data_IF_385139877977
#
_entry.id   IF_385139877977
#
_cell.length_a   1.000
_cell.length_b   1.000
_cell.length_c   1.000
_cell.angle_alpha   90.00
_cell.angle_beta   90.00
_cell.angle_gamma   90.00
#
_symmetry.space_group_name_H-M   'P 1'
#
loop_
_entity.id
_entity.type
_entity.pdbx_description
1 polymer ?
#
# COMPACT_ATOMS: atom_id res chain seq x y z
N UNK A 1 -70.13 -15.73 -8.60
CA UNK A 1 -69.09 -16.15 -7.40
C UNK A 1 -67.92 -16.75 -7.57
N UNK A 2 -66.55 -16.60 -8.13
CA UNK A 2 -65.69 -16.66 -8.34
C UNK A 2 -64.41 -15.89 -8.10
N UNK A 3 -63.03 -16.13 -7.49
CA UNK A 3 -62.52 -14.79 -6.45
C UNK A 3 -61.00 -14.59 -7.74
N UNK A 4 -60.63 -13.39 -7.56
CA UNK A 4 -59.72 -12.19 -8.15
C UNK A 4 -58.58 -13.27 -7.87
N UNK A 5 -57.27 -13.20 -8.83
CA UNK A 5 -56.30 -13.38 -8.41
C UNK A 5 -55.54 -12.57 -9.13
N UNK A 6 -54.01 -11.90 -9.39
CA UNK A 6 -53.28 -11.14 -10.06
C UNK A 6 -53.26 -9.69 -9.38
N UNK A 7 -52.81 -9.10 -8.04
CA UNK A 7 -52.43 -8.02 -7.48
C UNK A 7 -51.08 -7.88 -6.64
N UNK A 8 -50.23 -8.92 -7.28
CA UNK A 8 -48.66 -9.28 -6.50
C UNK A 8 -47.20 -8.51 -7.10
N UNK A 9 -47.53 -8.68 -8.16
CA UNK A 9 -46.41 -8.26 -9.38
C UNK A 9 -45.55 -7.17 -9.77
N UNK A 10 -46.45 -6.26 -9.86
CA UNK A 10 -45.88 -4.70 -9.66
C UNK A 10 -45.30 -3.84 -8.82
N UNK A 11 -45.78 -3.98 -7.69
CA UNK A 11 -45.06 -3.52 -6.41
C UNK A 11 -43.53 -3.64 -6.32
N UNK A 12 -42.57 -4.52 -6.64
CA UNK A 12 -41.22 -4.64 -6.72
C UNK A 12 -40.71 -3.47 -7.26
N UNK A 13 -40.75 -3.97 -8.97
CA UNK A 13 -40.32 -2.93 -9.96
C UNK A 13 -40.05 -1.36 -9.65
N UNK A 14 -41.63 -0.94 -8.97
CA UNK A 14 -41.33 0.23 -8.94
C UNK A 14 -40.70 0.86 -7.77
N UNK A 15 -40.26 -0.18 -6.97
CA UNK A 15 -39.28 0.51 -5.43
C UNK A 15 -38.20 0.12 -6.02
N UNK A 16 -37.67 -0.19 -6.39
CA UNK A 16 -36.00 -0.96 -7.07
C UNK A 16 -36.10 0.85 -7.79
N UNK A 17 -36.77 1.08 -8.68
CA UNK A 17 -36.80 1.96 -9.69
C UNK A 17 -36.70 3.67 -8.80
N UNK A 18 -37.63 3.44 -7.78
CA UNK A 18 -37.74 4.52 -7.20
C UNK A 18 -36.44 4.58 -6.22
N UNK A 19 -35.93 3.76 -5.53
CA UNK A 19 -34.41 3.36 -5.24
C UNK A 19 -33.01 4.02 -5.57
N UNK A 20 -33.50 4.26 -7.34
CA UNK A 20 -32.16 4.23 -8.09
C UNK A 20 -32.45 5.94 -8.62
N UNK A 21 -33.39 6.17 -8.35
CA UNK A 21 -33.95 7.75 -8.73
C UNK A 21 -33.46 8.27 -7.15
N UNK A 22 -33.39 7.77 -6.53
CA UNK A 22 -33.34 8.75 -5.11
C UNK A 22 -31.97 8.53 -5.17
N UNK A 23 -30.88 7.43 -5.80
CA UNK A 23 -29.46 7.51 -5.30
C UNK A 23 -29.11 8.73 -6.76
N UNK A 24 -29.54 8.82 -7.55
CA UNK A 24 -29.21 9.69 -8.32
C UNK A 24 -29.84 10.96 -7.92
N UNK A 25 -30.63 11.37 -7.36
CA UNK A 25 -31.14 12.79 -6.86
C UNK A 25 -29.67 13.13 -5.61
N UNK A 26 -29.48 11.70 -4.76
CA UNK A 26 -28.55 11.83 -3.55
C UNK A 26 -27.63 12.47 -4.14
N UNK A 27 -26.68 11.70 -5.31
CA UNK A 27 -25.64 11.95 -5.92
C UNK A 27 -25.62 13.27 -6.42
N UNK A 28 -26.52 13.79 -6.87
CA UNK A 28 -26.33 15.39 -7.61
C UNK A 28 -26.37 16.53 -6.55
N UNK A 29 -26.80 16.22 -5.22
CA UNK A 29 -27.22 16.78 -4.20
C UNK A 29 -25.55 16.91 -3.19
N UNK A 30 -24.71 15.61 -2.99
CA UNK A 30 -23.67 15.65 -2.63
C UNK A 30 -22.59 16.83 -3.63
N UNK A 31 -21.53 17.74 -2.95
CA UNK A 31 -20.95 18.50 -3.41
C UNK A 31 -19.79 17.59 -4.43
N UNK A 32 -19.13 18.07 -5.68
CA UNK A 32 -18.17 17.01 -6.23
C UNK A 32 -17.40 16.66 -5.08
N UNK A 33 -17.07 15.97 -5.08
CA UNK A 33 -15.69 15.29 -4.22
C UNK A 33 -14.43 15.65 -4.67
N UNK A 34 -13.70 16.68 -3.79
CA UNK A 34 -12.23 17.45 -3.90
C UNK A 34 -11.61 16.24 -4.30
N UNK A 35 -11.36 16.42 -5.95
CA UNK A 35 -10.54 15.85 -6.61
C UNK A 35 -9.15 15.59 -6.15
N UNK A 36 -8.48 15.17 -5.43
CA UNK A 36 -7.48 15.42 -4.87
C UNK A 36 -6.77 13.71 -4.88
N UNK A 37 -6.47 12.84 -6.04
CA UNK A 37 -6.11 12.07 -5.58
C UNK A 37 -4.66 12.00 -5.16
N UNK A 38 -4.85 10.61 -3.99
CA UNK A 38 -3.65 10.11 -3.24
C UNK A 38 -2.58 9.16 -4.41
N UNK A 39 -1.74 9.54 -4.26
CA UNK A 39 -0.48 8.63 -4.97
C UNK A 39 -0.62 7.11 -4.45
N UNK A 40 -0.71 6.21 -5.42
CA UNK A 40 -1.27 4.87 -5.57
C UNK A 40 -1.11 3.93 -4.89
N UNK A 41 0.10 4.11 -4.05
CA UNK A 41 0.42 2.88 -2.57
C UNK A 41 -0.29 3.90 -1.32
N UNK A 42 -1.00 4.95 -1.29
CA UNK A 42 -1.46 5.14 -0.54
C UNK A 42 -2.87 5.47 -1.45
N UNK A 43 -3.51 5.07 -2.23
CA UNK A 43 -4.52 5.17 -2.63
C UNK A 43 -4.95 3.82 -2.32
N UNK A 44 -4.74 2.71 -2.18
CA UNK A 44 -4.97 1.12 -2.01
C UNK A 44 -5.15 1.00 -0.43
N UNK A 45 -4.11 1.80 0.81
CA UNK A 45 -4.62 1.50 1.65
C UNK A 45 -5.96 2.73 2.03
N UNK A 46 -5.84 3.89 1.79
CA UNK A 46 -6.69 4.55 2.07
C UNK A 46 -8.06 4.24 1.41
N UNK A 47 -8.32 3.76 0.65
CA UNK A 47 -9.25 3.40 -0.31
C UNK A 47 -10.17 2.00 0.42
N UNK A 48 -9.20 0.90 0.99
CA UNK A 48 -9.46 -0.12 1.96
C UNK A 48 -10.00 0.73 3.21
N UNK A 49 -9.26 1.36 3.67
CA UNK A 49 -9.40 2.03 5.09
C UNK A 49 -10.94 2.79 4.90
N UNK A 50 -11.02 3.17 3.83
CA UNK A 50 -12.85 4.23 3.35
C UNK A 50 -13.67 3.00 3.48
N UNK A 51 -13.65 2.31 2.59
CA UNK A 51 -14.56 1.37 2.51
C UNK A 51 -14.88 0.59 3.73
N UNK A 52 -13.68 0.06 4.71
CA UNK A 52 -13.92 -0.17 5.59
C UNK A 52 -15.01 0.49 6.72
N UNK A 53 -14.53 1.94 6.76
CA UNK A 53 -15.31 2.78 7.60
C UNK A 53 -17.21 2.84 7.06
N UNK A 54 -17.23 2.82 5.78
CA UNK A 54 -18.53 2.59 5.19
C UNK A 54 -19.36 1.51 5.34
N UNK A 55 -18.77 0.13 5.40
CA UNK A 55 -19.37 -0.94 5.90
C UNK A 55 -20.04 -1.21 7.61
N UNK A 56 -18.99 -0.25 8.39
CA UNK A 56 -19.24 -0.15 9.32
C UNK A 56 -20.83 0.50 10.25
N UNK A 57 -20.66 1.84 9.13
CA UNK A 57 -21.82 2.43 9.04
C UNK A 57 -23.02 1.88 8.60
N UNK A 58 -23.39 1.25 7.53
CA UNK A 58 -24.40 0.26 7.00
C UNK A 58 -24.85 -0.74 8.07
N UNK A 59 -23.79 -0.94 9.00
CA UNK A 59 -23.93 -2.18 10.08
C UNK A 59 -24.37 -1.63 11.52
N UNK A 60 -23.84 0.02 11.32
CA UNK A 60 -24.31 0.07 12.47
C UNK A 60 -25.53 1.14 12.84
N UNK A 61 -26.74 0.72 12.81
CA UNK A 61 -27.86 1.45 13.33
C UNK A 61 -29.10 0.27 14.18
N UNK A 62 -28.31 -0.15 15.62
CA UNK A 62 -29.44 -0.37 16.38
C UNK A 62 -30.04 0.46 17.12
N UNK A 63 -31.42 0.57 16.97
CA UNK A 63 -32.02 1.82 17.55
C UNK A 63 -31.91 1.66 19.47
N UNK A 64 -31.69 2.83 20.15
CA UNK A 64 -31.36 2.63 21.39
C UNK A 64 -32.62 2.59 22.10
N UNK A 65 -32.53 1.41 23.15
CA UNK A 65 -33.40 1.68 23.90
C UNK A 65 -33.01 2.51 24.86
N UNK A 66 -33.73 3.32 25.49
CA UNK A 66 -33.80 4.14 26.51
C UNK A 66 -33.27 3.21 27.72
N UNK A 67 -32.69 3.21 28.72
CA UNK A 67 -32.79 2.75 30.03
C UNK A 67 -32.40 4.08 30.76
N UNK A 68 -32.86 4.13 32.32
CA UNK A 68 -33.12 5.29 33.25
C UNK A 68 -31.94 5.44 34.05
N UNK A 69 -32.05 6.80 34.70
CA UNK A 69 -30.85 7.26 35.78
C UNK A 69 -31.04 7.02 36.97
N UNK A 70 -29.74 6.52 37.26
CA UNK A 70 -29.94 6.75 38.83
C UNK A 70 -28.29 7.72 39.05
N UNK A 71 -28.47 8.21 40.05
CA UNK A 71 -27.26 9.37 40.95
C UNK A 71 -26.68 8.97 42.44
N UNK A 72 -25.86 9.44 42.30
CA UNK A 72 -24.75 10.11 43.48
C UNK A 72 -24.27 8.68 43.89
N UNK A 73 -22.91 9.02 44.61
CA UNK A 73 -22.38 9.92 45.39
C UNK A 73 -20.96 9.45 45.85
N UNK A 74 -19.89 10.78 45.86
CA UNK A 74 -18.36 11.08 46.04
C UNK A 74 -17.71 10.29 47.43
N UNK A 75 -16.42 10.39 47.24
CA UNK A 75 -15.12 10.35 48.36
C UNK A 75 -13.99 9.37 48.36
N UNK A 76 -12.89 10.04 48.36
CA UNK A 76 -11.95 11.38 48.84
C UNK A 76 -10.46 10.44 48.75
N UNK A 77 -9.44 11.50 47.90
CA UNK A 77 -8.27 11.16 48.01
C UNK A 77 -7.40 10.96 49.41
N UNK A 78 -6.63 10.46 50.15
CA UNK A 78 -5.15 11.29 50.13
C UNK A 78 -3.79 11.10 49.56
N UNK A 79 -3.19 12.47 49.59
CA UNK A 79 -1.95 12.08 49.05
C UNK A 79 -0.67 12.10 49.94
N UNK A 80 0.55 10.90 49.41
CA UNK A 80 1.82 11.36 50.18
C UNK A 80 2.78 11.50 49.08
N UNK A 81 3.42 12.62 49.26
CA UNK A 81 4.93 13.01 48.91
C UNK A 81 6.00 12.08 47.95
N UNK A 82 6.81 13.18 47.64
CA UNK A 82 8.02 12.58 47.14
C UNK A 82 9.26 12.58 48.01
N UNK A 83 10.38 11.83 47.59
CA UNK A 83 11.42 13.34 47.36
C UNK A 83 12.65 12.68 46.32
N UNK A 84 13.03 13.63 45.83
CA UNK A 84 13.94 14.10 44.73
C UNK A 84 15.69 13.79 45.66
N UNK A 85 16.36 12.53 44.27
CA UNK A 85 17.61 12.46 44.39
C UNK A 85 18.07 12.76 43.34
N UNK A 86 18.81 14.31 43.02
CA UNK A 86 19.64 14.24 41.73
C UNK A 86 21.34 13.97 41.70
N UNK A 87 21.79 13.11 40.87
CA UNK A 87 23.40 13.10 40.95
C UNK A 87 23.37 13.06 39.34
N UNK A 88 24.24 14.55 38.93
CA UNK A 88 25.21 14.88 37.89
C UNK A 88 26.04 14.29 37.71
N UNK A 89 27.15 13.34 36.91
CA UNK A 89 28.15 14.01 36.51
C UNK A 89 28.38 12.92 34.55
N UNK A 90 29.07 14.45 34.46
CA UNK A 90 29.47 14.81 33.19
C UNK A 90 30.54 13.87 32.23
N UNK A 91 30.36 14.05 30.48
CA UNK A 91 31.42 13.11 30.23
C UNK A 91 30.66 13.20 28.06
N UNK A 92 31.46 14.64 28.37
CA UNK A 92 31.47 14.69 26.73
C UNK A 92 32.79 14.77 26.53
N UNK A 93 32.86 13.75 25.33
CA UNK A 93 34.27 13.48 24.48
C UNK A 93 33.86 14.04 22.94
N UNK A 94 34.83 15.18 22.67
CA UNK A 94 35.26 16.01 21.77
C UNK A 94 35.64 14.78 21.06
N UNK A 95 35.98 14.64 19.36
CA UNK A 95 36.74 14.24 18.86
C UNK A 95 36.78 15.26 17.25
N UNK A 96 37.42 15.66 17.10
CA UNK A 96 37.34 17.05 16.19
C UNK A 96 38.08 16.08 15.25
N UNK A 97 37.84 15.92 13.76
CA UNK A 97 38.41 15.66 12.37
C UNK A 97 38.61 16.86 11.85
N UNK A 98 39.87 17.32 11.59
CA UNK A 98 39.83 18.40 10.69
C UNK A 98 40.96 17.68 9.38
N UNK A 99 40.08 17.62 8.43
CA UNK A 99 40.69 17.21 6.82
C UNK A 99 40.62 18.42 6.34
N UNK A 100 40.63 19.81 5.85
CA UNK A 100 41.46 20.40 4.56
C UNK A 100 40.65 20.38 3.81
N UNK A 101 40.21 21.77 3.76
CA UNK A 101 39.50 22.67 2.12
C UNK A 101 40.25 22.44 1.37
N UNK A 102 40.39 21.48 0.48
CA UNK A 102 40.67 21.13 -0.97
C UNK A 102 40.00 22.14 -1.71
N UNK A 103 39.89 23.11 -2.56
CA UNK A 103 38.96 24.39 -3.57
C UNK A 103 38.85 23.43 -4.93
N UNK A 104 38.03 22.88 -5.44
CA UNK A 104 37.64 22.53 -6.34
C UNK A 104 36.24 22.92 -7.11
N UNK A 105 36.30 24.12 -8.15
CA UNK A 105 35.50 24.47 -8.87
C UNK A 105 34.77 23.65 -9.91
N UNK A 106 33.96 22.76 -9.87
CA UNK A 106 33.03 21.83 -10.45
C UNK A 106 31.50 21.42 -10.46
N UNK A 107 30.93 22.16 -11.72
CA UNK A 107 29.75 22.47 -12.63
C UNK A 107 28.50 21.24 -12.28
N UNK A 108 27.59 21.60 -11.48
CA UNK A 108 26.65 20.73 -11.83
C UNK A 108 26.71 19.72 -12.72
N UNK A 109 26.99 18.17 -12.26
CA UNK A 109 26.91 17.04 -12.98
C UNK A 109 26.80 15.83 -12.21
N UNK A 110 25.94 15.81 -11.12
CA UNK A 110 25.59 14.93 -10.05
C UNK A 110 24.36 13.55 -10.94
N UNK A 111 23.73 14.00 -11.72
CA UNK A 111 22.47 13.49 -11.76
C UNK A 111 22.95 12.09 -12.55
N UNK A 112 23.96 12.45 -13.30
CA UNK A 112 24.78 11.80 -13.99
C UNK A 112 25.22 10.55 -13.70
N UNK A 113 25.68 10.19 -12.89
CA UNK A 113 27.00 9.39 -11.66
C UNK A 113 26.12 8.38 -11.05
N UNK A 114 25.06 8.79 -10.16
CA UNK A 114 24.52 7.96 -10.06
C UNK A 114 23.09 6.66 -9.96
N UNK A 115 23.12 6.93 -11.36
CA UNK A 115 21.63 6.54 -12.19
C UNK A 115 23.05 5.03 -12.74
N UNK A 116 23.53 5.10 -13.20
CA UNK A 116 24.47 4.00 -13.33
C UNK A 116 25.04 2.71 -12.64
N UNK A 117 25.39 3.32 -11.33
CA UNK A 117 25.10 2.36 -9.83
C UNK A 117 23.88 1.75 -9.53
N UNK A 118 22.57 2.51 -9.74
CA UNK A 118 21.05 1.56 -9.44
C UNK A 118 21.02 1.01 -10.44
N UNK A 119 20.86 1.23 -11.74
CA UNK A 119 20.70 0.23 -13.20
C UNK A 119 21.50 -0.91 -12.71
N UNK A 120 22.60 -1.23 -12.05
CA UNK A 120 23.23 -1.98 -12.17
C UNK A 120 23.01 -3.17 -11.02
N UNK A 121 22.37 -2.49 -10.05
CA UNK A 121 22.02 -2.85 -8.89
C UNK A 121 20.91 -3.70 -8.88
N UNK A 122 19.89 -3.05 -10.12
CA UNK A 122 18.49 -3.56 -10.63
C UNK A 122 18.76 -4.87 -11.32
N UNK A 123 20.05 -5.08 -12.33
CA UNK A 123 20.00 -5.68 -13.44
C UNK A 123 20.65 -7.07 -12.19
N UNK A 124 21.33 -7.01 -11.13
CA UNK A 124 21.68 -8.37 -9.89
C UNK A 124 20.73 -8.36 -9.83
N UNK A 125 19.72 -7.61 -9.09
CA UNK A 125 17.91 -8.45 -8.50
C UNK A 125 17.26 -9.12 -9.31
N UNK A 126 17.35 -8.16 -10.69
CA UNK A 126 16.34 -8.89 -11.87
C UNK A 126 17.26 -10.78 -11.70
N UNK A 127 18.65 -10.80 -12.02
CA UNK A 127 18.95 -11.96 -11.97
C UNK A 127 19.01 -13.00 -10.98
N UNK A 128 18.86 -12.40 -10.18
CA UNK A 128 18.31 -13.00 -8.58
C UNK A 128 17.09 -13.86 -8.66
N UNK A 129 15.85 -12.37 -9.19
CA UNK A 129 14.88 -12.75 -8.92
C UNK A 129 14.33 -13.90 -10.39
N UNK A 130 14.70 -13.84 -11.04
CA UNK A 130 14.58 -14.46 -12.57
C UNK A 130 15.03 -16.16 -11.79
N UNK A 131 15.90 -16.49 -11.35
CA UNK A 131 16.13 -17.64 -10.68
C UNK A 131 15.22 -18.27 -9.56
N UNK A 132 14.54 -17.32 -9.48
CA UNK A 132 13.51 -18.14 -8.12
C UNK A 132 12.46 -19.71 -8.31
N UNK A 133 11.98 -20.41 -7.94
CA UNK A 133 11.18 -21.31 -8.35
C UNK A 133 9.96 -20.86 -8.93
N UNK A 134 9.58 -21.11 -9.89
CA UNK A 134 7.94 -21.19 -11.14
C UNK A 134 7.13 -21.38 -9.97
N UNK A 135 6.19 -21.33 -9.35
CA UNK A 135 5.12 -21.40 -9.17
C UNK A 135 4.09 -22.02 -10.13
N UNK A 136 3.42 -23.30 -9.87
CA UNK A 136 2.00 -23.33 -10.51
C UNK A 136 0.44 -22.98 -9.22
N UNK A 137 0.21 -22.14 -10.04
CA UNK A 137 -0.47 -21.41 -9.21
C UNK A 137 -2.18 -21.44 -10.46
N UNK A 138 -3.22 -22.10 -9.58
CA UNK A 138 -4.80 -22.48 -10.18
C UNK A 138 -5.29 -21.22 -9.95
N UNK A 139 -6.36 -21.53 -10.84
CA UNK A 139 -7.61 -20.58 -11.04
C UNK A 139 -8.16 -20.34 -9.78
N UNK A 140 -8.30 -21.38 -8.98
CA UNK A 140 -9.46 -21.72 -8.12
C UNK A 140 -8.72 -21.70 -6.36
N UNK A 141 -7.02 -20.97 -6.99
CA UNK A 141 -6.58 -20.71 -5.53
C UNK A 141 -6.33 -19.00 -5.47
N UNK A 142 -5.63 -19.27 -4.26
CA UNK A 142 -5.67 -17.52 -3.55
C UNK A 142 -4.10 -16.77 -3.17
N UNK A 143 -3.21 -15.90 -3.99
CA UNK A 143 -2.30 -15.41 -3.29
C UNK A 143 -2.61 -14.91 -1.81
N UNK A 144 -1.71 -15.45 -1.34
CA UNK A 144 -0.89 -15.15 0.11
C UNK A 144 -0.14 -14.12 0.28
N UNK A 145 -0.41 -13.12 1.21
CA UNK A 145 0.47 -12.04 1.34
C UNK A 145 0.72 -11.77 2.77
N UNK A 146 1.55 -11.75 3.90
CA UNK A 146 1.58 -11.40 4.88
C UNK A 146 2.52 -10.36 4.82
N UNK A 147 2.14 -8.92 5.47
CA UNK A 147 3.05 -7.82 5.42
C UNK A 147 2.82 -7.12 7.10
N UNK A 148 3.60 -6.25 7.75
CA UNK A 148 3.98 -5.13 8.26
C UNK A 148 3.72 -3.65 7.77
N UNK A 149 2.57 -3.12 7.77
CA UNK A 149 2.55 -1.92 6.76
C UNK A 149 1.82 -0.54 8.07
N UNK A 150 2.33 0.69 7.51
CA UNK A 150 1.42 1.68 8.27
C UNK A 150 1.36 2.68 6.95
N UNK A 151 0.46 3.87 6.84
CA UNK A 151 0.19 4.58 5.93
C UNK A 151 0.19 5.75 7.18
N UNK A 152 0.14 6.93 6.05
CA UNK A 152 0.15 8.64 6.62
C UNK A 152 -1.03 8.84 6.86
N UNK A 153 -2.53 8.94 7.40
CA UNK A 153 -3.67 9.51 7.44
C UNK A 153 -3.60 11.06 6.75
N UNK A 154 -3.56 11.55 5.35
CA UNK A 154 -3.59 12.80 5.08
C UNK A 154 -5.40 13.84 5.21
N UNK A 155 -6.08 13.21 5.79
CA UNK A 155 -7.42 13.73 6.03
C UNK A 155 -8.21 15.43 6.97
N UNK A 156 -6.72 15.23 7.77
CA UNK A 156 -6.89 16.19 8.34
C UNK A 156 -5.99 17.48 7.71
N UNK A 157 -5.49 17.08 7.02
CA UNK A 157 -4.86 18.38 5.90
C UNK A 157 -2.66 17.77 6.32
N UNK A 158 -2.46 17.29 7.56
CA UNK A 158 -1.86 17.12 7.53
C UNK A 158 -1.49 15.55 7.61
N UNK A 159 0.22 15.33 7.19
CA UNK A 159 0.72 13.57 7.33
C UNK A 159 0.60 13.05 8.91
N UNK A 160 -0.52 12.05 9.14
CA UNK A 160 -1.05 11.83 10.69
C UNK A 160 -0.34 10.64 10.19
N UNK A 161 0.48 9.56 10.91
CA UNK A 161 0.65 8.04 10.83
C UNK A 161 0.32 7.27 12.18
N UNK A 162 -0.67 5.99 11.17
CA UNK A 162 -1.27 5.24 11.67
C UNK A 162 -0.19 4.33 12.57
N UNK A 163 -0.76 3.47 13.23
CA UNK A 163 0.14 2.92 14.22
C UNK A 163 0.38 1.54 13.35
N UNK A 164 1.65 0.90 13.07
CA UNK A 164 2.08 -0.41 12.62
C UNK A 164 1.43 -1.42 12.66
N UNK A 165 0.15 -1.94 11.70
CA UNK A 165 0.00 -2.78 11.43
C UNK A 165 0.17 -4.51 10.96
N UNK A 166 -0.03 -5.11 11.37
CA UNK A 166 -0.03 -6.58 10.76
C UNK A 166 -1.21 -7.04 9.72
N UNK A 167 -1.14 -7.20 8.25
CA UNK A 167 -2.26 -7.87 7.29
C UNK A 167 -1.83 -9.00 7.01
N UNK A 168 -3.00 -9.89 7.20
CA UNK A 168 -2.81 -10.73 5.86
C UNK A 168 -4.03 -10.59 4.63
N UNK A 169 -3.24 -11.22 3.47
CA UNK A 169 -4.55 -10.98 2.40
C UNK A 169 -4.55 -12.18 1.58
N UNK A 170 -5.52 -12.49 1.13
CA UNK A 170 -5.87 -13.83 0.01
C UNK A 170 -6.55 -13.08 -0.92
N UNK A 171 -6.11 -12.83 -2.21
CA UNK A 171 -6.25 -12.39 -3.38
C UNK A 171 -6.48 -13.97 -4.33
N UNK A 172 -8.01 -13.87 -4.72
CA UNK A 172 -8.15 -14.85 -5.46
C UNK A 172 -7.60 -14.79 -7.03
N UNK A 173 -7.70 -15.57 -7.57
CA UNK A 173 -6.89 -16.39 -8.73
C UNK A 173 -7.69 -16.92 -9.98
N UNK A 174 -9.06 -16.48 -9.59
CA UNK A 174 -9.67 -16.67 -10.79
C UNK A 174 -9.48 -15.28 -12.16
N UNK A 175 -9.60 -16.13 -13.50
CA UNK A 175 -9.44 -14.61 -14.13
C UNK A 175 -10.51 -13.95 -14.51
N UNK A 176 -11.52 -14.04 -13.99
CA UNK A 176 -12.99 -13.19 -14.16
C UNK A 176 -13.04 -12.21 -13.74
N UNK A 177 -14.03 -11.23 -14.36
CA UNK A 177 -13.92 -9.95 -12.97
C UNK A 177 -14.59 -10.75 -11.77
N UNK A 178 -14.44 -9.80 -10.17
CA UNK A 178 -14.53 -10.74 -9.09
C UNK A 178 -15.73 -9.28 -8.63
N UNK A 179 -16.97 -9.09 -8.24
CA UNK A 179 -16.99 -8.31 -6.91
C UNK A 179 -16.41 -8.79 -5.63
N UNK A 180 -16.12 -10.25 -5.08
CA UNK A 180 -15.05 -10.11 -4.28
C UNK A 180 -14.28 -11.19 -4.21
N UNK A 181 -12.49 -9.81 -4.58
CA UNK A 181 -11.62 -9.93 -4.84
C UNK A 181 -10.87 -10.69 -3.66
N UNK A 182 -11.16 -11.20 -2.80
CA UNK A 182 -10.50 -11.36 -1.26
C UNK A 182 -10.80 -12.08 0.00
N UNK A 183 -10.36 -11.57 0.70
CA UNK A 183 -10.11 -11.26 2.26
C UNK A 183 -8.98 -10.27 2.59
N UNK A 184 -8.91 -9.41 3.93
CA UNK A 184 -8.05 -9.11 4.23
C UNK A 184 -8.11 -9.16 5.74
N UNK A 185 -7.28 -9.76 6.50
CA UNK A 185 -6.95 -9.90 8.43
C UNK A 185 -6.57 -8.91 8.66
N UNK A 186 -7.12 -7.67 9.06
CA UNK A 186 -6.06 -7.08 10.07
C UNK A 186 -6.89 -6.91 11.10
N UNK A 187 -5.73 -6.47 12.51
CA UNK A 187 -6.42 -6.44 13.53
C UNK A 187 -6.86 -7.24 14.44
N UNK A 188 -7.42 -8.62 14.08
CA UNK A 188 -7.93 -9.75 14.18
C UNK A 188 -9.07 -9.94 13.64
N UNK A 189 -9.49 -8.59 12.84
CA UNK A 189 -10.95 -8.48 11.48
C UNK A 189 -10.29 -9.35 10.68
N UNK A 190 -11.68 -9.96 10.12
CA UNK A 190 -11.61 -10.26 8.56
C UNK A 190 -12.59 -9.64 7.68
N UNK A 191 -12.28 -8.97 6.86
CA UNK A 191 -12.99 -7.97 5.90
C UNK A 191 -12.13 -8.49 4.02
N UNK A 192 -14.00 -8.61 3.40
CA UNK A 192 -13.69 -8.85 2.50
C UNK A 192 -12.81 -7.31 1.51
N UNK A 193 -12.49 -8.08 0.11
CA UNK A 193 -11.59 -7.67 -0.73
C UNK A 193 -12.81 -7.17 -1.42
N UNK A 194 -13.14 -5.92 -2.12
CA UNK A 194 -14.28 -5.79 -2.49
C UNK A 194 -14.03 -5.36 -4.36
N UNK A 195 -14.41 -5.46 -5.01
CA UNK A 195 -14.00 -4.63 -6.21
C UNK A 195 -14.15 -3.33 -6.22
N UNK A 196 -13.34 -2.83 -6.80
CA UNK A 196 -12.78 -1.49 -7.05
C UNK A 196 -14.06 -0.36 -7.59
N UNK A 197 -14.94 0.54 -6.70
CA UNK A 197 -15.11 1.20 -6.91
C UNK A 197 -15.40 1.80 -8.76
N UNK A 198 -16.38 1.58 -8.78
CA UNK A 198 -16.97 1.91 -10.59
C UNK A 198 -17.00 0.44 -11.46
N UNK A 199 -16.48 -0.94 -10.84
CA UNK A 199 -16.77 -1.98 -11.07
C UNK A 199 -17.93 -2.73 -10.67
N UNK A 200 -19.16 -2.73 -11.30
CA UNK A 200 -19.86 -3.27 -10.97
C UNK A 200 -20.65 -4.47 -11.00
N UNK A 201 -20.00 -5.02 -12.46
CA UNK A 201 -19.82 -6.23 -13.01
C UNK A 201 -18.70 -7.16 -12.43
N UNK A 202 -17.65 -6.35 -11.65
CA UNK A 202 -16.40 -6.69 -10.92
C UNK A 202 -15.50 -6.69 -11.35
N UNK A 203 -14.89 -6.46 -10.71
CA UNK A 203 -13.08 -6.13 -11.30
C UNK A 203 -12.57 -7.25 -11.92
N UNK A 204 -11.72 -6.56 -13.04
CA UNK A 204 -11.28 -7.84 -14.13
C UNK A 204 -9.84 -7.93 -13.75
N UNK A 205 -8.99 -8.72 -13.82
CA UNK A 205 -8.02 -9.09 -13.38
C UNK A 205 -6.97 -7.48 -13.86
N UNK A 206 -5.87 -7.20 -13.37
CA UNK A 206 -4.77 -6.10 -13.84
C UNK A 206 -4.32 -5.18 -12.54
N UNK A 207 -4.08 -3.86 -13.01
CA UNK A 207 -2.97 -3.29 -11.62
C UNK A 207 -3.62 -3.73 -9.91
N UNK A 208 -5.17 -3.37 -10.44
CA UNK A 208 -5.61 -3.44 -8.72
C UNK A 208 -6.45 -4.72 -9.04
N UNK A 209 -6.28 -5.80 -9.38
CA UNK A 209 -6.48 -7.43 -9.19
C UNK A 209 -5.57 -7.72 -9.45
N UNK A 210 -4.53 -8.26 -9.45
CA UNK A 210 -2.91 -8.73 -10.35
C UNK A 210 -3.12 -10.24 -9.67
N UNK A 211 -3.50 -10.77 -11.06
CA UNK A 211 -3.31 -12.61 -10.68
C UNK A 211 -2.19 -13.04 -11.22
N UNK A 212 -1.92 -14.22 -11.02
CA UNK A 212 -0.25 -14.66 -11.58
C UNK A 212 -0.61 -14.95 -12.67
N UNK A 213 -1.46 -15.24 -13.43
CA UNK A 213 -1.67 -15.72 -14.77
C UNK A 213 -1.90 -14.46 -15.63
N UNK A 214 -2.15 -13.08 -15.30
CA UNK A 214 -2.15 -11.91 -15.52
C UNK A 214 -0.81 -11.00 -15.76
N UNK A 215 -0.01 -11.34 -14.40
CA UNK A 215 1.66 -10.87 -14.21
C UNK A 215 2.27 -12.11 -15.51
N UNK A 216 2.16 -13.18 -15.46
CA UNK A 216 2.79 -14.18 -16.46
C UNK A 216 2.59 -13.66 -18.20
N UNK A 217 1.28 -12.95 -18.37
CA UNK A 217 1.17 -12.36 -19.77
C UNK A 217 1.29 -11.10 -20.33
N UNK A 218 2.34 -10.44 -19.33
CA UNK A 218 2.89 -9.00 -19.39
C UNK A 218 4.25 -9.19 -20.26
N UNK A 219 4.25 -8.28 -21.00
CA UNK A 219 5.84 -8.42 -21.54
C UNK A 219 6.77 -8.57 -20.80
N UNK A 220 7.99 -9.61 -20.89
CA UNK A 220 8.84 -9.84 -20.48
C UNK A 220 10.57 -8.85 -21.25
N UNK A 221 10.27 -8.34 -22.32
CA UNK A 221 11.20 -7.03 -22.92
C UNK A 221 10.78 -5.85 -21.27
N UNK A 222 11.74 -5.92 -21.34
CA UNK A 222 11.95 -4.61 -20.39
C UNK A 222 11.09 -2.90 -20.90
N UNK A 223 11.67 -2.90 -21.95
CA UNK A 223 11.23 -1.38 -22.50
C UNK A 223 9.70 -1.69 -23.40
N UNK A 224 9.02 -2.90 -23.84
CA UNK A 224 7.99 -3.28 -24.19
C UNK A 224 7.11 -3.24 -22.53
N UNK A 225 7.40 -3.53 -21.67
CA UNK A 225 6.88 -3.61 -20.13
C UNK A 225 6.85 -2.36 -19.57
N UNK A 226 7.75 -1.62 -19.69
CA UNK A 226 7.59 -0.22 -19.12
C UNK A 226 6.92 0.90 -20.30
N UNK A 227 6.81 0.73 -21.32
CA UNK A 227 5.74 1.36 -22.10
C UNK A 227 4.45 1.02 -21.96
N UNK A 228 4.24 -0.09 -21.70
CA UNK A 228 2.27 -1.03 -20.97
C UNK A 228 2.47 -0.53 -19.76
N UNK A 229 3.02 -0.05 -18.76
CA UNK A 229 3.28 0.55 -17.48
C UNK A 229 2.55 1.87 -17.56
N UNK A 230 3.54 2.51 -18.29
CA UNK A 230 3.17 4.21 -18.47
C UNK A 230 1.85 4.08 -19.40
N UNK A 231 1.61 3.46 -20.51
CA UNK A 231 0.41 3.36 -21.08
C UNK A 231 -1.24 3.32 -20.06
N UNK A 232 -0.81 2.48 -18.76
CA UNK A 232 -1.99 2.20 -17.98
C UNK A 232 -1.92 2.63 -16.55
N UNK A 233 -0.28 3.72 -16.77
CA UNK A 233 -0.84 4.35 -14.96
C UNK A 233 -1.38 6.01 -15.66
N UNK A 234 -2.54 5.94 -14.61
CA UNK A 234 -2.99 7.38 -15.09
C UNK A 234 -2.12 8.01 -14.42
N UNK A 235 -2.61 9.38 -15.72
CA UNK A 235 -1.57 10.67 -14.75
C UNK A 235 -2.70 11.61 -14.19
N UNK A 236 -1.88 12.00 -12.87
CA UNK A 236 -2.16 12.78 -12.04
C UNK A 236 -1.55 14.14 -11.98
N UNK A 237 -2.62 15.49 -11.47
CA UNK A 237 -0.93 16.64 -11.05
C UNK A 237 -0.52 16.38 -9.81
N UNK A 238 -0.95 15.78 -9.03
CA UNK A 238 -0.35 15.62 -7.78
C UNK A 238 0.91 14.58 -7.59
N UNK A 239 1.31 14.11 -8.58
CA UNK A 239 2.74 13.08 -8.44
C UNK A 239 3.41 13.19 -10.07
N UNK A 240 4.16 12.85 -10.24
CA UNK A 240 5.21 12.81 -11.21
C UNK A 240 5.06 11.09 -11.76
N UNK A 241 4.57 11.27 -13.62
CA UNK A 241 4.13 10.00 -14.19
C UNK A 241 5.17 8.95 -13.77
N UNK A 242 6.72 9.06 -13.67
CA UNK A 242 7.46 7.93 -13.37
C UNK A 242 7.40 7.69 -11.91
N UNK A 243 7.23 8.94 -11.11
CA UNK A 243 6.76 8.42 -9.68
C UNK A 243 5.62 7.17 -9.47
N UNK A 244 5.22 7.28 -10.33
CA UNK A 244 3.54 6.68 -10.50
C UNK A 244 3.56 5.22 -10.71
N UNK A 245 4.43 5.41 -12.00
CA UNK A 245 5.00 4.01 -12.31
C UNK A 245 6.01 3.23 -11.89
N UNK A 246 6.71 3.78 -11.09
CA UNK A 246 7.70 3.21 -9.85
C UNK A 246 7.06 2.58 -8.61
N UNK A 247 6.06 3.22 -8.15
CA UNK A 247 4.99 2.60 -7.23
C UNK A 247 4.04 1.44 -7.53
N UNK A 248 3.91 1.61 -9.10
CA UNK A 248 3.12 0.32 -9.53
C UNK A 248 3.51 -0.62 -9.29
N UNK A 249 5.18 -0.42 -10.21
CA UNK A 249 6.37 -1.48 -9.73
C UNK A 249 6.35 -2.43 -8.78
N UNK A 250 6.76 -1.92 -8.06
CA UNK A 250 7.02 -1.99 -6.60
C UNK A 250 5.53 -2.95 -5.68
N UNK A 251 4.40 -2.45 -6.17
CA UNK A 251 2.77 -2.96 -5.58
C UNK A 251 3.14 -4.31 -6.51
N UNK A 252 3.32 -4.17 -7.46
CA UNK A 252 3.31 -5.71 -8.09
C UNK A 252 4.15 -6.86 -7.68
N UNK A 253 5.39 -6.13 -7.04
CA UNK A 253 6.33 -7.48 -6.56
C UNK A 253 6.31 -7.50 -5.19
N UNK A 254 5.40 -6.98 -4.57
CA UNK A 254 5.21 -7.11 -3.15
C UNK A 254 4.33 -8.41 -2.85
N UNK A 255 3.79 -9.39 -3.96
CA UNK A 255 3.14 -10.20 -3.94
C UNK A 255 3.50 -11.55 -4.42
N UNK A 256 2.78 -12.32 -5.15
CA UNK A 256 3.30 -13.51 -5.77
C UNK A 256 3.22 -13.26 -7.14
N UNK A 257 4.69 -12.71 -7.61
CA UNK A 257 4.86 -12.94 -9.02
C UNK A 257 5.56 -13.98 -9.65
N UNK A 258 5.07 -14.06 -10.73
CA UNK A 258 6.17 -15.26 -11.54
C UNK A 258 7.53 -14.81 -11.80
N UNK A 259 8.69 -16.07 -11.44
CA UNK A 259 10.22 -14.88 -11.42
C UNK A 259 10.52 -14.62 -13.03
N UNK A 260 10.17 -14.32 -14.16
CA UNK A 260 10.07 -14.18 -15.49
C UNK A 260 9.79 -12.89 -15.16
N UNK A 261 8.49 -12.40 -14.88
CA UNK A 261 7.82 -11.09 -14.83
C UNK A 261 8.48 -10.05 -13.26
N UNK A 262 8.74 -10.80 -12.56
CA UNK A 262 9.79 -10.28 -11.65
C UNK A 262 10.97 -9.66 -11.98
N UNK A 263 11.73 -10.10 -12.61
CA UNK A 263 13.23 -10.02 -13.52
C UNK A 263 12.54 -8.74 -14.59
N UNK A 264 11.87 -8.89 -15.09
CA UNK A 264 11.59 -7.79 -16.44
C UNK A 264 10.75 -6.59 -15.36
N UNK A 265 10.28 -7.01 -14.58
CA UNK A 265 9.92 -5.70 -13.72
C UNK A 265 10.93 -4.58 -12.99
N UNK A 266 11.84 -5.47 -12.25
CA UNK A 266 13.27 -4.80 -12.22
C UNK A 266 14.43 -4.24 -12.93
N UNK A 267 14.11 -4.65 -14.41
CA UNK A 267 14.79 -4.20 -15.33
C UNK A 267 14.20 -2.85 -15.65
N UNK A 268 12.67 -3.26 -16.14
CA UNK A 268 12.12 -1.72 -16.23
C UNK A 268 12.11 -0.94 -15.61
N UNK A 269 12.16 -1.10 -14.37
CA UNK A 269 12.43 -0.06 -13.00
C UNK A 269 13.36 0.50 -13.30
N UNK A 270 14.98 -0.02 -13.67
CA UNK A 270 16.01 0.48 -13.67
C UNK A 270 15.71 1.46 -15.27
N UNK A 271 14.69 1.27 -16.00
CA UNK A 271 15.14 2.42 -17.18
C UNK A 271 14.61 3.65 -16.53
N UNK A 272 13.53 3.64 -15.31
CA UNK A 272 12.63 4.56 -14.99
C UNK A 272 13.81 6.00 -14.92
N UNK A 273 13.44 7.29 -15.10
CA UNK A 273 14.34 8.51 -15.14
C UNK A 273 13.90 8.60 -13.30
N UNK A 274 15.50 9.20 -13.27
CA UNK A 274 15.87 9.57 -11.71
C UNK A 274 15.61 8.14 -10.51
N UNK A 275 16.01 7.04 -10.97
CA UNK A 275 16.16 6.37 -10.23
C UNK A 275 17.40 5.88 -9.75
N UNK A 276 18.04 5.81 -8.02
CA UNK A 276 19.02 6.23 -7.77
C UNK A 276 19.22 4.85 -6.41
N UNK A 277 20.67 4.62 -5.95
CA UNK A 277 20.67 3.47 -4.89
C UNK A 277 20.36 4.59 -3.83
N UNK A 278 19.94 3.44 -2.94
CA UNK A 278 19.49 3.76 -1.11
C UNK A 278 20.51 3.06 -0.46
N UNK A 279 21.42 2.71 -0.15
CA UNK A 279 22.66 1.94 0.37
C UNK A 279 22.37 1.62 1.67
N UNK A 280 21.40 2.22 2.57
CA UNK A 280 20.73 2.77 4.11
C UNK A 280 19.54 2.40 4.21
N UNK A 281 18.83 1.80 3.43
CA UNK A 281 17.59 1.54 3.10
C UNK A 281 16.96 0.46 4.58
N UNK A 282 15.54 0.77 4.63
CA UNK A 282 15.52 0.02 5.81
C UNK A 282 13.80 0.12 5.81
N UNK A 283 13.13 -1.02 6.27
CA UNK A 283 11.89 -1.73 5.68
C UNK A 283 10.69 -1.14 7.14
N UNK A 284 9.54 -1.29 7.12
CA UNK A 284 8.61 -0.92 8.56
C UNK A 284 9.44 -1.58 9.81
N UNK A 285 9.71 -2.73 9.74
CA UNK A 285 10.50 -3.10 10.82
C UNK A 285 11.73 -3.46 10.65
N UNK A 286 12.39 -2.72 10.62
CA UNK A 286 13.91 -2.34 10.66
C UNK A 286 14.71 -2.89 10.05
N UNK A 287 14.48 -4.05 9.10
CA UNK A 287 15.75 -4.91 8.55
C UNK A 287 15.89 -4.06 7.08
N UNK A 288 17.71 -3.91 8.03
CA UNK A 288 18.39 -3.00 6.55
C UNK A 288 18.88 -3.93 5.80
N UNK A 289 18.24 -3.43 4.10
CA UNK A 289 18.67 -3.79 3.18
C UNK A 289 19.88 -3.63 2.22
N UNK A 290 19.87 -3.34 0.87
CA UNK A 290 20.32 -3.08 -0.17
C UNK A 290 18.96 -2.48 -0.97
N UNK A 291 18.87 -0.97 -1.21
CA UNK A 291 17.81 -0.41 -1.62
C UNK A 291 18.33 0.57 -3.13
N UNK A 292 16.70 0.66 -3.77
CA UNK A 292 17.00 1.97 -4.43
C UNK A 292 15.81 2.78 -4.38
N UNK A 293 15.70 3.63 -5.06
CA UNK A 293 14.86 5.02 -4.41
C UNK A 293 14.24 5.64 -5.65
N UNK A 294 13.54 6.66 -5.69
CA UNK A 294 13.08 7.76 -6.73
C UNK A 294 12.47 8.68 -5.88
N UNK A 295 12.93 9.84 -6.08
CA UNK A 295 12.22 11.25 -5.64
C UNK A 295 11.25 11.54 -6.12
N UNK A 296 10.01 12.24 -5.87
CA UNK A 296 9.21 12.73 -6.74
C UNK A 296 9.59 14.42 -6.35
N UNK A 297 9.43 14.86 -7.61
CA UNK A 297 9.73 16.93 -7.59
C UNK A 297 8.62 17.03 -6.80
N UNK A 298 7.32 16.96 -7.47
CA UNK A 298 6.05 17.22 -7.30
C UNK A 298 5.29 17.08 -6.15
N UNK A 299 5.43 16.00 -5.39
CA UNK A 299 4.71 15.65 -4.06
C UNK A 299 5.77 15.64 -3.56
N UNK A 300 7.26 15.81 -3.32
CA UNK A 300 8.17 15.69 -2.38
C UNK A 300 8.66 15.17 -1.45
N UNK A 301 8.33 13.94 -2.50
CA UNK A 301 8.34 12.50 -1.49
C UNK A 301 9.80 11.87 -1.82
N UNK A 302 10.44 10.86 -1.58
CA UNK A 302 11.27 9.67 -1.84
C UNK A 302 10.95 8.18 -1.23
N UNK A 303 11.00 7.83 -2.19
CA UNK A 303 10.48 5.98 -1.87
C UNK A 303 11.34 5.63 -2.03
N UNK A 304 11.70 4.57 -1.60
CA UNK A 304 12.88 3.50 -1.52
C UNK A 304 11.82 1.96 -1.57
N UNK A 305 12.86 1.31 -1.76
CA UNK A 305 12.42 -0.11 -2.02
C UNK A 305 14.29 -0.83 -1.16
N UNK A 306 13.02 -1.63 -0.67
CA UNK A 306 14.31 -2.57 0.47
C UNK A 306 14.48 -3.86 -0.24
N UNK A 307 15.80 -4.37 -0.11
CA UNK A 307 16.20 -5.66 -0.87
C UNK A 307 16.82 -6.28 0.46
N UNK A 308 16.94 -7.92 0.59
CA UNK A 308 17.68 -8.35 1.71
C UNK A 308 19.48 -8.45 0.98
N UNK A 309 20.37 -8.21 1.78
CA UNK A 309 21.27 -8.43 1.09
C UNK A 309 22.24 -9.72 0.77
N UNK A 310 21.40 -10.54 0.88
CA UNK A 310 22.53 -11.91 0.51
C UNK A 310 21.04 -12.37 -0.49
N UNK A 311 20.33 -12.29 -0.30
CA UNK A 311 19.19 -13.19 -1.52
C UNK A 311 18.45 -12.34 -2.36
N UNK A 312 18.75 -10.95 -2.59
CA UNK A 312 18.06 -9.74 -3.05
C UNK A 312 16.57 -10.11 -3.57
N UNK A 313 16.19 -10.37 -2.32
CA UNK A 313 14.47 -10.66 -1.84
C UNK A 313 14.22 -9.33 -1.48
N UNK A 314 12.91 -8.80 -2.13
CA UNK A 314 11.86 -7.83 -1.79
C UNK A 314 11.74 -7.90 -0.13
N UNK A 315 11.85 -6.98 0.17
CA UNK A 315 11.84 -6.94 1.90
C UNK A 315 10.62 -5.79 2.30
N UNK A 316 10.14 -4.59 1.67
CA UNK A 316 9.41 -3.89 1.81
C UNK A 316 9.44 -2.45 1.08
N UNK A 317 8.91 -1.46 1.63
CA UNK A 317 9.10 -0.19 1.39
C UNK A 317 9.02 0.93 2.25
N UNK A 318 9.69 2.36 1.64
CA UNK A 318 9.27 3.22 2.65
C UNK A 318 9.08 4.76 1.78
N UNK A 319 8.00 5.76 2.37
CA UNK A 319 8.42 7.09 1.57
C UNK A 319 8.26 7.79 2.52
N UNK A 320 9.06 9.23 2.39
CA UNK A 320 9.32 10.33 3.02
C UNK A 320 9.06 11.40 2.65
N UNK A 321 9.13 12.44 3.06
CA UNK A 321 9.06 14.12 2.79
C UNK A 321 10.46 14.58 2.75
N UNK A 322 10.84 14.49 1.55
CA UNK A 322 12.58 15.14 1.24
C UNK A 322 12.21 16.61 1.79
N UNK A 323 11.64 17.74 1.89
CA UNK A 323 11.65 18.89 2.32
C UNK A 323 10.44 19.22 2.90
N UNK A 324 10.49 20.39 3.69
CA UNK A 324 9.20 20.61 4.23
C UNK A 324 7.86 21.26 3.48
N UNK A 325 6.82 20.44 3.58
CA UNK A 325 5.47 20.70 3.13
C UNK A 325 4.37 20.84 3.77
N UNK A 326 3.41 21.52 3.23
CA UNK A 326 1.93 21.14 3.78
C UNK A 326 1.62 19.82 4.87
N UNK A 327 2.68 18.75 4.36
CA UNK A 327 1.65 17.74 5.07
C UNK A 327 2.58 17.33 6.63
N UNK A 328 4.06 18.14 6.24
CA UNK A 328 5.36 17.87 7.20
C UNK A 328 6.13 18.26 7.16
N UNK A 329 7.00 18.14 8.24
CA UNK A 329 8.45 18.39 8.03
C UNK A 329 9.07 17.45 6.90
N UNK A 330 10.21 18.20 6.66
CA UNK A 330 11.86 17.28 5.65
C UNK A 330 11.64 15.91 6.85
N UNK A 331 11.69 14.76 6.12
CA UNK A 331 11.88 13.19 6.91
C UNK A 331 10.41 12.85 7.32
N UNK A 332 9.42 13.42 7.22
CA UNK A 332 8.08 13.10 8.00
C UNK A 332 7.70 11.79 7.00
N UNK A 333 7.29 10.40 7.61
CA UNK A 333 7.12 9.35 7.19
C UNK A 333 6.09 9.54 6.52
N UNK A 334 5.82 8.87 5.33
CA UNK A 334 4.20 8.74 4.71
C UNK A 334 3.57 7.56 4.68
N UNK A 335 4.79 6.26 4.22
CA UNK A 335 4.47 5.27 4.02
C UNK A 335 5.48 4.22 4.66
N UNK A 336 5.31 2.98 5.05
CA UNK A 336 6.20 2.19 5.10
C UNK A 336 5.49 0.66 5.70
N UNK A 337 6.42 -0.26 5.03
CA UNK A 337 5.63 -1.50 4.72
C UNK A 337 7.03 -2.59 4.55
N UNK A 338 6.94 -3.74 5.28
CA UNK A 338 7.66 -4.97 5.49
C UNK A 338 6.77 -6.05 4.61
N UNK A 339 7.24 -6.76 4.07
CA UNK A 339 6.38 -7.92 3.46
C UNK A 339 7.10 -9.14 4.31
N UNK A 340 6.57 -9.95 4.64
CA UNK A 340 6.64 -10.67 5.64
C UNK A 340 6.96 -12.36 5.45
N UNK A 341 5.75 -12.73 4.24
CA UNK A 341 5.31 -13.85 3.57
C UNK A 341 4.63 -13.31 2.68
N UNK A 342 4.65 -14.76 1.43
CA UNK A 342 3.70 -14.52 0.54
C UNK A 342 3.82 -15.95 -0.30
N UNK A 343 2.68 -16.77 -0.44
CA UNK A 343 1.99 -18.02 -0.67
C UNK A 343 0.79 -18.18 -1.62
N UNK A 344 0.57 -19.54 -2.32
CA UNK A 344 -0.15 -20.19 -2.87
C UNK A 344 -0.71 -20.47 -2.11
N UNK A 345 -2.21 -20.80 -1.89
CA UNK A 345 -3.02 -21.50 -0.83
C UNK A 345 -4.48 -21.75 -1.59
N UNK A 346 -4.97 -22.90 -0.91
CA UNK A 346 -6.42 -23.58 -1.84
C UNK A 346 -7.13 -22.65 -1.44
N UNK A 347 -7.58 -21.85 -0.19
CA UNK A 347 -8.63 -21.34 0.41
C UNK A 347 -8.44 -20.04 1.02
N UNK A 348 -9.12 -18.97 1.22
CA UNK A 348 -8.94 -18.01 1.80
C UNK A 348 -9.13 -18.20 3.16
N UNK A 349 -8.35 -17.48 3.93
CA UNK A 349 -8.28 -17.57 5.70
C UNK A 349 -7.40 -18.83 5.41
N UNK A 350 -6.75 -19.48 4.53
CA UNK A 350 -5.95 -20.68 5.21
C UNK A 350 -3.95 -19.87 5.41
N UNK A 351 -4.06 -20.53 6.48
CA UNK A 351 -2.09 -19.72 6.57
C UNK A 351 -1.39 -20.68 5.81
N UNK A 352 -0.12 -20.19 4.71
CA UNK A 352 0.69 -21.34 4.53
C UNK A 352 0.82 -22.33 5.10
N UNK A 353 1.01 -23.40 4.74
CA UNK A 353 1.99 -24.48 5.54
C UNK A 353 3.33 -24.29 5.29
N UNK A 354 3.82 -24.15 6.70
CA UNK A 354 5.19 -23.68 7.15
C UNK A 354 5.80 -25.38 5.85
N UNK A 355 6.97 -25.35 5.44
CA UNK A 355 7.59 -26.34 4.80
C UNK A 355 8.44 -26.92 5.82
N UNK A 356 8.54 -28.02 6.32
CA UNK A 356 8.89 -28.34 7.16
C UNK A 356 10.82 -28.38 6.93
N UNK A 357 11.33 -27.10 8.03
CA UNK A 357 13.10 -27.20 7.74
C UNK A 357 13.25 -28.28 8.00
N UNK A 358 14.27 -28.83 7.36
CA UNK A 358 14.59 -30.29 6.78
C UNK A 358 16.07 -30.29 7.31
#
# INVERSE_FOLDING_TARGET
MTPNKDVRADRRTGADARADADVAEIARLLPAPDRRPLPHAQHLHHKEQLMQHIDRDRTGTPAQPARPAFSTRRLLRPAVLLPVTALALAGILTTSIVLTTGDDTATTTTASRDVRPAAALLDQISDAAGKNEELTVRDDQFAYTRQKDQGADLTSGKAVMEPLKESESWVAQDPGPLRKLGIVKEDGETLPINAQLGDTEGTPEGFGRPTYHWLASLPTDPDKLLRFLYAKTPESDDQERDQAVFEHIGGLLGGVTPPKTAAALYRAAAKIPGVTKAPAAHDAIGRHGVGIAREDTTFHTRTEWVFDRKDLTFLGSRSYLVKDTQYGKKGTLMSSEAVLDFAVVDKAGQEPSRARES
#
